data_IF_866054721336
#
_entry.id   IF_866054721336
#
_cell.length_a   1.000
_cell.length_b   1.000
_cell.length_c   1.000
_cell.angle_alpha   90.00
_cell.angle_beta   90.00
_cell.angle_gamma   90.00
#
_symmetry.space_group_name_H-M   'P 1'
#
loop_
_entity.id
_entity.type
_entity.pdbx_description
1 polymer ?
#
# COMPACT_ATOMS: atom_id res chain seq x y z
N UNK A 1 -25.83 24.63 -18.63
CA UNK A 1 -27.15 23.61 -18.37
C UNK A 1 -28.43 24.31 -17.51
N UNK A 2 -29.57 24.76 -17.81
CA UNK A 2 -31.01 25.06 -16.96
C UNK A 2 -31.07 24.76 -15.69
N UNK A 3 -31.37 25.44 -14.98
CA UNK A 3 -31.90 25.20 -13.47
C UNK A 3 -32.50 24.03 -13.52
N UNK A 4 -33.67 24.34 -14.60
CA UNK A 4 -35.11 23.76 -14.54
C UNK A 4 -34.36 22.12 -15.03
N UNK A 5 -33.65 21.81 -15.52
CA UNK A 5 -32.72 20.66 -15.92
C UNK A 5 -32.14 20.13 -14.36
N UNK A 6 -31.32 20.61 -14.16
CA UNK A 6 -31.02 20.15 -12.84
C UNK A 6 -31.80 19.56 -11.78
N UNK A 7 -32.85 20.65 -11.66
CA UNK A 7 -33.95 20.11 -10.76
C UNK A 7 -34.86 19.05 -11.20
N UNK A 8 -34.91 18.35 -12.41
CA UNK A 8 -35.31 17.43 -12.82
C UNK A 8 -34.53 16.15 -12.17
N UNK A 9 -33.27 16.55 -12.39
CA UNK A 9 -32.11 15.51 -12.78
C UNK A 9 -32.50 14.65 -11.27
N UNK A 10 -31.89 16.08 -10.23
CA UNK A 10 -32.17 15.72 -8.73
C UNK A 10 -33.48 15.51 -8.23
N UNK A 11 -34.52 15.70 -8.41
CA UNK A 11 -35.76 15.46 -7.98
C UNK A 11 -35.86 13.67 -8.25
N UNK A 12 -35.07 13.21 -9.65
CA UNK A 12 -35.69 12.17 -10.68
C UNK A 12 -34.45 11.27 -9.45
N UNK A 13 -33.48 11.72 -9.01
CA UNK A 13 -32.52 10.74 -8.60
C UNK A 13 -32.66 10.87 -6.81
N UNK A 14 -32.80 12.06 -5.98
CA UNK A 14 -33.68 11.62 -5.27
C UNK A 14 -34.07 10.31 -4.37
N UNK A 15 -35.23 10.37 -5.07
CA UNK A 15 -36.29 8.66 -4.69
C UNK A 15 -35.31 7.00 -5.05
N UNK A 16 -33.68 7.34 -6.08
CA UNK A 16 -33.33 6.41 -6.22
C UNK A 16 -32.22 6.12 -5.33
N UNK A 17 -31.81 7.05 -4.76
CA UNK A 17 -30.65 6.93 -4.02
C UNK A 17 -30.63 6.72 -2.47
N UNK A 18 -32.27 7.15 -1.77
CA UNK A 18 -33.28 6.83 -1.18
C UNK A 18 -33.48 5.54 -1.14
N UNK A 19 -33.92 4.85 -1.86
CA UNK A 19 -34.48 3.29 -2.01
C UNK A 19 -33.21 2.41 -2.31
N UNK A 20 -31.80 3.03 -2.63
CA UNK A 20 -30.89 2.15 -2.25
C UNK A 20 -30.26 2.36 -0.84
N UNK A 21 -30.26 3.39 -0.05
CA UNK A 21 -29.77 3.57 1.15
C UNK A 21 -30.29 2.94 1.75
N UNK A 22 -32.27 2.73 1.82
CA UNK A 22 -33.00 1.98 2.77
C UNK A 22 -32.96 0.71 1.88
N UNK A 23 -32.88 0.29 1.28
CA UNK A 23 -32.65 -1.05 0.66
C UNK A 23 -31.94 -1.90 1.92
N UNK A 24 -32.50 -3.30 2.28
CA UNK A 24 -32.26 -4.00 3.27
C UNK A 24 -30.80 -4.45 2.80
N UNK A 25 -29.82 -4.57 3.00
CA UNK A 25 -28.17 -4.79 2.81
C UNK A 25 -28.51 -6.27 2.84
N UNK A 26 -29.09 -6.99 1.60
CA UNK A 26 -29.29 -8.28 1.18
C UNK A 26 -27.80 -9.10 1.37
N UNK A 27 -27.26 -9.30 2.81
CA UNK A 27 -26.52 -9.95 3.19
C UNK A 27 -26.78 -11.65 2.92
N UNK A 28 -25.87 -11.84 2.19
CA UNK A 28 -26.09 -13.79 1.77
C UNK A 28 -25.77 -13.89 3.35
N UNK A 29 -26.32 -15.43 3.56
CA UNK A 29 -25.96 -16.88 4.61
C UNK A 29 -23.90 -16.48 4.46
N UNK A 30 -23.78 -16.34 3.08
CA UNK A 30 -22.30 -16.45 3.28
C UNK A 30 -21.39 -15.21 3.57
N UNK A 31 -21.68 -14.13 3.59
CA UNK A 31 -21.67 -12.76 3.97
C UNK A 31 -21.59 -12.67 5.58
N UNK A 32 -23.04 -12.79 5.87
CA UNK A 32 -22.81 -13.15 7.61
C UNK A 32 -21.80 -13.86 8.06
N UNK A 33 -21.88 -15.35 7.69
CA UNK A 33 -20.70 -16.15 8.27
C UNK A 33 -19.27 -15.27 8.14
N UNK A 34 -19.06 -14.50 7.06
CA UNK A 34 -17.50 -14.38 6.72
C UNK A 34 -17.45 -12.62 8.16
N UNK A 35 -18.47 -11.89 7.93
CA UNK A 35 -18.81 -11.21 8.93
C UNK A 35 -18.59 -11.72 10.44
N UNK A 36 -19.24 -12.14 10.80
CA UNK A 36 -18.84 -12.98 12.16
C UNK A 36 -17.33 -13.65 12.47
N UNK A 37 -17.28 -14.63 11.44
CA UNK A 37 -15.83 -14.74 11.12
C UNK A 37 -14.66 -14.02 11.49
N UNK A 38 -15.02 -12.60 10.74
CA UNK A 38 -14.30 -11.50 11.35
C UNK A 38 -14.15 -10.96 12.26
N UNK A 39 -15.05 -10.61 12.73
CA UNK A 39 -15.30 -10.45 14.37
C UNK A 39 -15.10 -11.14 15.32
N UNK A 40 -14.69 -12.68 14.76
CA UNK A 40 -14.07 -13.42 15.83
C UNK A 40 -12.95 -13.43 16.50
N UNK A 41 -12.16 -13.35 14.73
CA UNK A 41 -10.92 -13.34 14.66
C UNK A 41 -10.26 -11.98 15.05
N UNK A 42 -10.88 -10.33 15.11
CA UNK A 42 -10.50 -9.40 15.74
C UNK A 42 -10.67 -9.75 17.23
N UNK A 43 -11.28 -10.13 17.51
CA UNK A 43 -11.81 -10.34 19.34
C UNK A 43 -10.43 -11.28 19.49
N UNK A 44 -10.15 -12.37 18.99
CA UNK A 44 -9.02 -13.63 19.61
C UNK A 44 -7.54 -12.29 19.40
N UNK A 45 -7.37 -12.37 17.90
CA UNK A 45 -6.34 -11.28 17.86
C UNK A 45 -6.02 -10.45 18.78
N UNK A 46 -7.04 -9.32 19.21
CA UNK A 46 -6.94 -8.52 20.72
C UNK A 46 -6.67 -9.13 22.04
N UNK A 47 -7.29 -10.39 22.32
CA UNK A 47 -6.96 -10.97 23.11
C UNK A 47 -5.23 -11.62 23.55
N UNK A 48 -5.11 -11.63 22.09
CA UNK A 48 -3.29 -12.52 22.15
C UNK A 48 -2.49 -11.57 21.81
N UNK A 49 -1.76 -10.68 22.26
CA UNK A 49 -0.93 -9.71 21.84
C UNK A 49 0.63 -10.17 21.89
N UNK A 50 0.51 -11.63 22.32
CA UNK A 50 1.68 -12.55 21.87
C UNK A 50 2.04 -13.00 20.75
N UNK A 51 0.84 -13.17 19.90
CA UNK A 51 1.08 -13.86 18.62
C UNK A 51 1.66 -12.73 17.69
N UNK A 52 1.99 -12.92 16.83
CA UNK A 52 2.22 -11.87 15.88
C UNK A 52 1.86 -12.52 14.22
N UNK A 53 1.19 -11.91 13.43
CA UNK A 53 1.07 -12.22 12.28
C UNK A 53 1.35 -11.71 10.83
N UNK A 54 2.07 -12.36 10.50
CA UNK A 54 2.55 -11.85 9.22
C UNK A 54 2.10 -12.92 7.80
N UNK A 55 2.42 -11.99 6.59
CA UNK A 55 2.00 -12.36 5.36
C UNK A 55 2.71 -13.44 4.86
N UNK A 56 2.43 -14.36 4.66
CA UNK A 56 4.01 -15.40 4.31
C UNK A 56 4.52 -14.93 2.84
N UNK A 57 5.74 -15.09 2.29
CA UNK A 57 6.12 -15.03 0.77
C UNK A 57 5.44 -15.56 0.01
N UNK A 58 5.08 -17.13 -0.03
CA UNK A 58 4.32 -17.64 -1.06
C UNK A 58 2.95 -17.72 -0.73
N UNK A 59 2.20 -17.55 -1.31
CA UNK A 59 0.54 -18.01 -2.03
C UNK A 59 -0.05 -17.65 -0.68
N UNK A 60 -0.64 -16.43 -0.32
CA UNK A 60 -1.73 -15.88 0.03
C UNK A 60 -2.16 -16.46 1.84
N UNK A 61 -0.79 -16.98 2.49
CA UNK A 61 -1.02 -17.65 3.57
C UNK A 61 -0.20 -16.54 4.84
N UNK A 62 -1.18 -16.62 5.53
CA UNK A 62 -0.65 -15.87 6.97
C UNK A 62 0.10 -16.61 7.99
N UNK A 63 1.13 -16.25 8.19
CA UNK A 63 1.65 -16.93 9.27
C UNK A 63 1.61 -16.65 10.78
N UNK A 64 1.40 -17.15 11.41
CA UNK A 64 0.92 -16.99 13.18
C UNK A 64 2.19 -17.14 14.05
N UNK A 65 3.21 -16.98 14.60
CA UNK A 65 4.19 -16.71 15.50
C UNK A 65 4.25 -16.43 16.97
N UNK A 66 4.83 -17.22 17.85
CA UNK A 66 4.81 -16.90 19.16
C UNK A 66 5.93 -15.67 19.33
N UNK A 67 5.54 -14.52 20.14
CA UNK A 67 6.64 -13.37 19.76
C UNK A 67 7.75 -13.70 20.32
N UNK A 68 7.65 -14.09 21.74
CA UNK A 68 8.64 -14.48 22.63
C UNK A 68 9.71 -15.28 21.87
N UNK A 69 9.02 -16.35 21.03
CA UNK A 69 10.25 -17.58 20.44
C UNK A 69 10.70 -17.00 19.69
N UNK A 70 9.81 -16.05 18.76
CA UNK A 70 10.37 -15.47 17.55
C UNK A 70 11.58 -14.55 18.20
N UNK A 71 11.70 -13.62 19.05
CA UNK A 71 12.35 -12.72 19.48
C UNK A 71 13.76 -13.51 20.01
N UNK A 72 13.51 -14.47 20.82
CA UNK A 72 14.13 -15.64 21.41
C UNK A 72 15.75 -16.06 20.42
N UNK A 73 14.91 -16.30 19.13
CA UNK A 73 15.35 -16.85 18.07
C UNK A 73 16.62 -16.14 17.29
N UNK A 74 15.56 -15.25 17.41
CA UNK A 74 16.52 -13.89 16.56
C UNK A 74 17.43 -12.97 17.20
N UNK A 75 17.23 -13.06 18.50
CA UNK A 75 18.58 -12.66 19.74
C UNK A 75 19.44 -13.54 19.26
N UNK A 76 19.21 -14.65 19.69
CA UNK A 76 20.67 -15.48 19.63
C UNK A 76 21.28 -16.03 18.47
N UNK A 77 20.26 -15.84 17.18
CA UNK A 77 20.97 -15.76 15.64
C UNK A 77 21.59 -14.51 15.34
N UNK A 78 21.41 -13.48 15.77
CA UNK A 78 22.23 -12.22 15.68
C UNK A 78 22.93 -11.70 16.64
N UNK A 79 23.54 -12.70 17.61
CA UNK A 79 24.61 -12.35 18.59
C UNK A 79 25.48 -12.54 18.44
N UNK A 80 25.96 -13.17 16.89
CA UNK A 80 26.82 -13.80 16.44
C UNK A 80 27.63 -12.60 16.06
N UNK A 81 28.82 -12.44 16.62
CA UNK A 81 29.84 -11.50 16.27
C UNK A 81 30.80 -11.96 15.40
N UNK A 82 30.84 -13.39 14.68
CA UNK A 82 31.55 -13.76 13.77
C UNK A 82 31.14 -13.37 12.21
N UNK A 83 29.51 -13.40 12.72
CA UNK A 83 29.30 -13.61 11.15
C UNK A 83 28.84 -12.10 10.79
N UNK A 84 28.10 -11.38 12.31
CA UNK A 84 27.81 -10.22 12.17
C UNK A 84 27.98 -9.09 12.98
N UNK A 85 27.81 -8.03 12.28
CA UNK A 85 28.45 -6.53 12.58
C UNK A 85 27.52 -5.44 13.50
N UNK A 86 27.95 -4.96 14.73
CA UNK A 86 27.10 -4.24 14.82
C UNK A 86 26.93 -2.93 14.09
N UNK A 87 25.75 -2.16 13.86
CA UNK A 87 25.59 -0.74 12.86
C UNK A 87 24.77 0.24 13.90
N UNK A 88 26.01 1.19 13.78
CA UNK A 88 26.04 2.43 14.86
C UNK A 88 24.98 3.21 14.46
N UNK A 89 24.36 3.35 13.12
CA UNK A 89 23.61 4.20 11.97
C UNK A 89 22.93 3.51 11.69
N UNK A 90 21.70 4.08 10.95
CA UNK A 90 21.19 3.24 10.24
C UNK A 90 21.31 3.67 8.72
N UNK A 91 21.47 2.84 8.13
CA UNK A 91 22.41 2.84 6.54
C UNK A 91 21.53 3.11 5.58
N UNK A 92 20.24 2.48 5.81
CA UNK A 92 18.65 2.76 4.65
C UNK A 92 18.93 4.82 4.62
N UNK A 93 18.76 5.57 5.73
CA UNK A 93 19.28 6.92 5.33
C UNK A 93 19.84 7.39 4.42
N UNK A 94 21.19 6.44 4.32
CA UNK A 94 22.33 7.25 3.45
C UNK A 94 22.02 6.37 1.94
N UNK A 95 21.48 5.32 2.12
CA UNK A 95 20.73 4.45 0.87
C UNK A 95 20.11 5.07 -0.17
N UNK A 96 19.00 5.47 1.00
CA UNK A 96 17.80 6.43 0.31
C UNK A 96 17.97 7.45 -0.21
N UNK A 97 19.47 8.28 0.36
CA UNK A 97 19.61 9.37 -0.16
C UNK A 97 20.23 9.18 -1.44
N UNK A 98 21.66 8.11 -1.38
CA UNK A 98 22.14 7.99 -2.83
C UNK A 98 21.34 7.66 -4.19
N UNK A 99 19.96 7.01 -3.70
CA UNK A 99 19.25 6.52 -4.57
C UNK A 99 18.60 7.51 -5.34
N UNK A 100 17.80 8.71 -4.34
CA UNK A 100 17.05 9.45 -4.90
C UNK A 100 18.30 10.71 -5.31
N UNK A 101 19.09 10.59 -5.59
CA UNK A 101 20.18 11.45 -6.21
C UNK A 101 20.19 11.09 -7.51
N UNK A 102 20.30 9.81 -7.54
CA UNK A 102 20.79 8.96 -8.85
C UNK A 102 19.18 8.90 -9.66
N UNK A 103 18.39 8.44 -9.22
CA UNK A 103 16.87 8.56 -9.84
C UNK A 103 17.05 10.54 -10.22
N UNK A 104 17.14 10.92 -9.62
CA UNK A 104 16.62 12.11 -9.93
C UNK A 104 18.05 13.08 -11.29
N UNK A 105 18.88 12.56 -10.88
CA UNK A 105 20.12 12.43 -12.28
C UNK A 105 19.61 12.04 -13.41
N UNK A 106 19.25 10.76 -13.37
CA UNK A 106 18.73 10.17 -14.29
C UNK A 106 17.26 10.66 -14.85
N UNK A 107 16.76 11.16 -14.50
CA UNK A 107 15.46 11.54 -15.01
C UNK A 107 15.92 13.08 -15.39
N UNK A 108 16.85 13.82 -14.66
CA UNK A 108 16.93 15.20 -15.48
C UNK A 108 18.09 15.04 -16.78
N UNK A 109 18.96 14.17 -16.93
CA UNK A 109 19.62 13.96 -17.49
C UNK A 109 18.71 13.18 -19.26
N UNK A 110 17.68 13.01 -18.43
CA UNK A 110 16.80 12.34 -20.00
C UNK A 110 15.64 13.31 -20.44
N UNK A 111 15.16 14.48 -19.60
CA UNK A 111 14.61 15.64 -19.66
C UNK A 111 15.71 16.52 -20.67
N UNK A 112 16.79 16.58 -20.26
CA UNK A 112 17.79 17.57 -21.29
C UNK A 112 18.03 16.97 -22.52
N UNK A 113 18.00 15.44 -22.58
CA UNK A 113 18.15 15.36 -23.96
C UNK A 113 17.60 15.44 -25.03
N UNK A 114 16.05 15.02 -24.22
CA UNK A 114 15.19 15.45 -25.28
C UNK A 114 14.48 17.07 -25.54
N UNK A 115 15.05 17.66 -25.16
CA UNK A 115 15.13 18.96 -25.62
C UNK A 115 16.05 19.28 -26.26
N UNK A 116 17.16 18.88 -26.46
CA UNK A 116 18.48 19.14 -27.04
C UNK A 116 18.07 18.32 -28.77
N UNK A 117 17.74 17.15 -28.50
CA UNK A 117 16.90 16.41 -29.91
C UNK A 117 16.04 17.22 -30.42
N UNK A 118 15.46 18.01 -29.54
CA UNK A 118 14.02 18.95 -29.96
C UNK A 118 14.60 20.24 -30.77
N UNK A 119 15.59 20.62 -30.72
CA UNK A 119 16.30 22.01 -30.44
C UNK A 119 17.23 21.79 -32.05
N UNK A 120 17.68 20.75 -31.84
CA UNK A 120 18.59 19.91 -32.80
C UNK A 120 17.54 19.24 -34.36
N UNK A 121 16.26 19.38 -34.35
CA UNK A 121 15.25 18.69 -35.32
C UNK A 121 14.66 20.01 -35.97
N UNK A 122 14.94 21.07 -34.59
CA UNK A 122 13.93 22.30 -35.79
C UNK A 122 15.34 23.03 -36.32
N UNK A 123 16.23 23.01 -35.92
CA UNK A 123 17.64 23.60 -36.68
C UNK A 123 17.59 23.06 -38.19
N UNK A 124 17.76 21.45 -37.68
CA UNK A 124 17.41 20.56 -39.35
C UNK A 124 16.55 20.43 -40.24
N UNK A 125 15.15 20.92 -39.56
CA UNK A 125 14.20 21.32 -40.93
C UNK A 125 13.78 22.67 -41.06
N UNK A 126 14.80 24.05 -40.48
CA UNK A 126 15.25 25.28 -40.97
C UNK A 126 15.59 25.04 -41.72
N UNK A 127 17.07 24.35 -42.23
CA UNK A 127 17.94 24.80 -43.44
C UNK A 127 17.23 23.84 -44.57
#
# INVERSE_FOLDING_TARGET
MSIDKKIAVTNYLIPILNNIISSPIFTSPTDKLLLKMESDTRIFVSAHPNIIFTHADKGNVTVALDKDAYLNKMITLLSDVDTYVLINKDPIKKLMKSIKVKTHLHFKAAISRDSTDLENLIVRICR
#
